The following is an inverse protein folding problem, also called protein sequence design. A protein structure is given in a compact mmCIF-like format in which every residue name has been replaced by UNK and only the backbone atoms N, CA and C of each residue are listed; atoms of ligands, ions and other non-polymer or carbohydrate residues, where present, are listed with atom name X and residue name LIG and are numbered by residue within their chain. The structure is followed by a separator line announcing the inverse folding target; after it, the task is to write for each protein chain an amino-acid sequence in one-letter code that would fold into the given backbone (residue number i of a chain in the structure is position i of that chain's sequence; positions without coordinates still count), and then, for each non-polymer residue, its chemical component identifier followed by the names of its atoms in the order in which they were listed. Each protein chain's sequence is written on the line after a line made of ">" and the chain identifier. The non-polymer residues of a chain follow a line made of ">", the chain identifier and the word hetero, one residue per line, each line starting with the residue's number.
data_IF_330326843327
#
_entry.id   IF_330326843327
#
_cell.length_a   1.000
_cell.length_b   1.000
_cell.length_c   1.000
_cell.angle_alpha   90.00
_cell.angle_beta   90.00
_cell.angle_gamma   90.00
#
_symmetry.space_group_name_H-M   'P 1'
#
loop_
_entity.id
_entity.type
_entity.pdbx_description
1 polymer ?
#
# COMPACT_ATOMS: atom_id res chain seq x y z
N UNK A 1 26.69 8.70 21.72
CA UNK A 1 26.12 8.55 20.80
C UNK A 1 24.61 8.81 20.11
N UNK A 2 24.09 10.00 19.94
CA UNK A 2 22.98 10.19 19.95
C UNK A 2 22.16 9.35 18.81
N UNK A 3 20.96 8.97 18.67
CA UNK A 3 20.20 8.09 18.24
C UNK A 3 19.60 9.22 17.01
N UNK A 4 19.27 9.16 15.82
CA UNK A 4 18.75 10.30 14.82
C UNK A 4 17.15 10.45 15.72
N UNK A 5 16.82 11.83 15.66
CA UNK A 5 15.31 12.32 16.06
C UNK A 5 14.50 11.30 14.67
N UNK A 6 13.00 10.85 15.02
CA UNK A 6 12.43 9.83 15.08
C UNK A 6 11.98 10.39 13.66
N UNK A 7 12.27 9.67 12.52
CA UNK A 7 11.90 9.83 10.71
C UNK A 7 10.10 10.10 11.03
N UNK A 8 9.49 10.05 11.34
CA UNK A 8 8.00 10.42 11.67
C UNK A 8 7.41 9.28 12.26
N UNK A 9 6.14 9.68 12.79
CA UNK A 9 5.21 8.75 13.12
C UNK A 9 4.28 8.40 12.00
N UNK A 10 4.58 6.78 12.54
CA UNK A 10 3.29 5.94 11.32
C UNK A 10 2.30 5.15 12.17
N UNK A 11 1.07 5.15 11.39
CA UNK A 11 -0.22 4.06 11.68
C UNK A 11 0.34 3.19 11.28
N UNK A 12 0.32 1.48 11.13
CA UNK A 12 0.23 0.01 10.40
C UNK A 12 -1.22 -0.30 10.68
N UNK A 13 -2.03 -0.51 10.08
CA UNK A 13 -3.44 -0.56 9.86
C UNK A 13 -3.37 -2.15 9.07
N UNK A 14 -3.49 -3.38 9.92
CA UNK A 14 -3.30 -4.91 9.68
C UNK A 14 -4.63 -5.45 9.18
N UNK A 15 -4.99 -5.49 7.94
CA UNK A 15 -6.42 -6.04 7.46
C UNK A 15 -6.27 -7.04 7.58
N UNK A 16 -5.55 -8.19 7.85
CA UNK A 16 -4.94 -9.65 8.07
C UNK A 16 -4.81 -10.02 8.87
N UNK A 17 -4.79 -11.39 9.85
CA UNK A 17 -3.72 -12.27 10.51
C UNK A 17 -3.15 -13.10 9.81
N UNK A 18 -2.42 -12.57 8.55
CA UNK A 18 -0.92 -13.25 8.09
C UNK A 18 0.26 -12.64 8.46
N UNK A 19 1.16 -14.07 9.07
CA UNK A 19 2.21 -13.26 9.50
C UNK A 19 3.29 -12.98 8.40
N UNK A 20 2.69 -12.32 7.45
CA UNK A 20 3.58 -11.83 6.68
C UNK A 20 4.49 -10.38 6.55
N UNK A 21 3.41 -9.69 7.75
CA UNK A 21 3.03 -8.04 7.83
C UNK A 21 4.76 -8.33 9.09
N UNK A 22 5.06 -8.87 9.33
CA UNK A 22 5.77 -8.87 10.85
C UNK A 22 7.10 -8.48 9.97
N UNK A 23 7.89 -8.75 8.57
CA UNK A 23 8.72 -8.38 7.91
C UNK A 23 8.68 -7.37 8.01
N UNK A 24 7.16 -6.06 7.46
CA UNK A 24 7.54 -4.73 7.49
C UNK A 24 7.66 -4.71 8.60
N UNK A 25 7.29 -4.71 9.80
CA UNK A 25 7.61 -4.35 11.69
C UNK A 25 9.20 -3.91 11.32
N UNK A 26 9.71 -5.47 10.94
CA UNK A 26 11.38 -5.62 10.83
C UNK A 26 11.62 -4.43 9.91
N UNK A 27 11.06 -4.45 8.90
CA UNK A 27 12.14 -3.04 7.87
C UNK A 27 11.96 -2.06 8.73
N UNK A 28 11.19 -1.60 9.10
CA UNK A 28 10.59 -0.30 9.92
C UNK A 28 11.75 0.34 10.94
N UNK A 29 11.24 -1.28 11.71
CA UNK A 29 12.41 -0.99 12.92
C UNK A 29 14.09 -1.09 12.78
N UNK A 30 14.27 -1.65 11.59
CA UNK A 30 15.51 -1.38 10.85
C UNK A 30 15.89 -0.03 10.63
N UNK A 31 14.97 0.60 9.92
CA UNK A 31 15.21 2.07 9.20
C UNK A 31 14.71 2.98 10.55
N UNK A 32 14.51 2.26 12.09
CA UNK A 32 14.43 3.54 12.78
C UNK A 32 12.98 4.52 13.05
N UNK A 33 12.24 3.75 12.37
CA UNK A 33 11.01 4.44 12.49
C UNK A 33 9.82 4.10 13.77
N UNK A 34 9.04 5.07 14.03
CA UNK A 34 8.54 4.86 15.16
C UNK A 34 7.00 4.46 14.88
N UNK A 35 6.40 3.46 14.58
CA UNK A 35 4.72 3.31 14.55
C UNK A 35 4.07 2.70 16.06
N UNK A 36 2.43 2.26 15.31
CA UNK A 36 1.55 2.12 15.98
C UNK A 36 1.08 1.34 15.15
N UNK A 37 0.96 -0.53 15.74
CA UNK A 37 0.17 -0.77 14.78
C UNK A 37 -1.72 -1.28 15.50
N UNK A 38 -2.40 -0.65 14.49
CA UNK A 38 -3.52 -0.53 15.09
C UNK A 38 -4.59 -1.91 14.44
N UNK A 39 -5.34 -1.93 14.91
CA UNK A 39 -6.13 -3.41 14.37
C UNK A 39 -7.46 -2.75 14.08
N UNK A 40 -8.07 -3.49 13.00
CA UNK A 40 -9.30 -2.90 12.27
C UNK A 40 -10.42 -2.49 13.32
N UNK A 41 -10.32 -3.77 14.05
CA UNK A 41 -11.28 -3.93 15.35
C UNK A 41 -11.52 -2.30 16.38
N UNK A 42 -9.99 -1.73 16.13
CA UNK A 42 -9.97 -0.69 16.93
C UNK A 42 -10.66 0.72 15.76
N UNK A 43 -10.77 0.68 15.17
CA UNK A 43 -11.36 1.24 13.92
C UNK A 43 -10.45 2.45 13.94
N UNK A 44 -11.08 3.65 12.50
CA UNK A 44 -9.94 4.06 11.44
C UNK A 44 -9.70 5.62 13.07
N UNK A 45 -10.09 6.00 13.46
CA UNK A 45 -10.34 7.21 14.71
C UNK A 45 -8.66 6.80 15.49
N UNK A 46 -8.23 5.44 15.10
CA UNK A 46 -7.12 5.10 16.38
C UNK A 46 -5.76 5.23 15.32
N UNK A 47 -6.23 5.27 14.08
CA UNK A 47 -5.47 5.79 13.04
C UNK A 47 -4.72 7.42 12.96
N UNK A 48 -6.19 8.08 13.14
CA UNK A 48 -6.02 9.29 12.81
C UNK A 48 -5.30 10.12 13.12
N UNK A 49 -4.84 10.09 14.46
CA UNK A 49 -3.65 10.55 15.13
C UNK A 49 -2.29 10.76 14.23
N UNK A 50 -2.25 10.12 13.10
CA UNK A 50 -0.65 9.51 11.91
C UNK A 50 -0.99 10.03 10.84
N UNK A 51 0.22 11.04 11.00
CA UNK A 51 0.21 11.54 9.43
C UNK A 51 0.53 11.16 8.13
N UNK A 52 0.45 9.33 8.27
CA UNK A 52 1.31 8.57 7.12
C UNK A 52 0.76 7.26 7.83
N UNK A 53 -0.49 6.61 7.05
CA UNK A 53 -0.94 5.45 7.09
C UNK A 53 0.01 4.11 6.33
N UNK A 54 -0.01 2.86 6.76
CA UNK A 54 0.79 1.82 5.83
C UNK A 54 -0.45 0.89 6.04
N UNK A 55 -1.37 0.54 5.20
CA UNK A 55 -2.56 -0.43 5.32
C UNK A 55 -2.07 -1.73 4.49
N UNK A 56 -1.99 -2.71 5.20
CA UNK A 56 -1.29 -4.05 4.90
C UNK A 56 -2.75 -4.76 4.54
N UNK A 57 -2.87 -5.14 2.91
CA UNK A 57 -3.96 -5.70 3.62
C UNK A 57 -4.03 -6.95 2.16
N UNK A 58 -3.96 -8.41 3.09
CA UNK A 58 -3.67 -9.85 2.53
C UNK A 58 -5.44 -9.82 2.53
N UNK A 59 -5.43 -10.52 1.25
CA UNK A 59 -6.88 -11.16 0.84
C UNK A 59 -7.47 -10.45 -0.31
N UNK A 60 -9.09 -10.96 -0.53
CA UNK A 60 -9.64 -10.92 -1.20
C UNK A 60 -11.49 -10.06 -1.03
N UNK A 61 -11.05 -10.33 0.55
CA UNK A 61 -12.58 -9.68 0.62
C UNK A 61 -12.41 -7.90 1.53
N UNK A 62 -13.57 -7.49 0.59
CA UNK A 62 -13.44 -5.74 0.65
C UNK A 62 -13.22 -5.74 2.23
N UNK A 63 -12.31 -4.68 1.97
CA UNK A 63 -12.53 -3.64 3.29
C UNK A 63 -13.93 -3.58 3.51
N UNK A 64 -14.29 -2.78 4.99
CA UNK A 64 -15.47 -2.01 5.30
C UNK A 64 -15.84 -0.91 4.92
N UNK A 65 -16.84 -0.56 5.08
CA UNK A 65 -17.27 0.95 4.37
C UNK A 65 -16.65 2.11 5.11
N UNK A 66 -16.57 1.82 6.30
CA UNK A 66 -15.84 2.78 7.55
C UNK A 66 -14.55 2.92 6.99
N UNK A 67 -13.79 1.93 7.04
CA UNK A 67 -12.15 1.86 6.67
C UNK A 67 -11.90 2.22 5.61
N UNK A 68 -12.80 2.41 4.22
CA UNK A 68 -12.73 2.44 2.85
C UNK A 68 -12.42 4.41 2.64
N UNK A 69 -13.98 4.78 3.71
CA UNK A 69 -14.33 5.82 3.49
C UNK A 69 -13.22 6.65 4.62
N UNK A 70 -12.44 6.50 5.62
CA UNK A 70 -11.46 7.05 6.10
C UNK A 70 -10.24 7.02 5.58
N UNK A 71 -9.78 6.07 5.11
CA UNK A 71 -8.63 5.74 3.94
C UNK A 71 -8.91 7.24 2.73
N UNK A 72 -9.86 7.34 2.36
CA UNK A 72 -9.52 8.15 1.06
C UNK A 72 -10.12 9.74 2.04
N UNK A 73 -10.75 9.99 2.89
CA UNK A 73 -10.57 11.01 3.79
C UNK A 73 -9.27 11.89 4.29
N UNK A 74 -8.59 10.41 4.32
CA UNK A 74 -7.23 10.60 4.96
C UNK A 74 -5.91 11.30 3.99
N UNK A 75 -6.53 10.87 2.65
CA UNK A 75 -5.72 11.08 1.61
C UNK A 75 -5.89 12.60 1.14
N UNK A 76 -7.17 12.54 1.47
CA UNK A 76 -7.77 14.02 0.90
C UNK A 76 -7.69 14.75 1.19
N UNK A 77 -7.48 14.85 2.94
CA UNK A 77 -6.86 15.67 3.70
C UNK A 77 -5.46 16.34 3.37
N UNK A 78 -4.62 15.73 2.74
CA UNK A 78 -3.49 15.24 2.70
C UNK A 78 -1.94 14.63 3.50
N UNK A 79 -3.01 13.28 3.80
CA UNK A 79 -2.43 12.50 4.36
C UNK A 79 -1.71 11.95 3.93
N UNK A 80 -0.18 10.86 3.87
CA UNK A 80 0.40 9.57 3.29
C UNK A 80 -0.26 8.06 3.58
N UNK A 81 -1.09 7.86 2.36
CA UNK A 81 -1.05 6.24 2.20
C UNK A 81 0.15 5.38 1.68
N UNK A 82 0.16 4.31 2.14
CA UNK A 82 1.10 3.87 1.45
C UNK A 82 -0.06 2.12 1.58
N UNK A 83 -0.49 1.84 0.67
CA UNK A 83 -1.34 0.66 0.37
C UNK A 83 0.00 -0.66 -0.12
N UNK A 84 -0.32 -1.51 0.97
CA UNK A 84 0.80 -3.13 0.36
C UNK A 84 -0.75 -3.97 0.05
N UNK A 85 -0.55 -4.93 -0.87
CA UNK A 85 -1.79 -5.68 -1.21
C UNK A 85 -2.33 -5.67 -2.46
N UNK A 86 -3.57 -5.98 -2.29
CA UNK A 86 -5.08 -5.52 -2.81
C UNK A 86 -5.53 -4.30 -2.69
N UNK A 87 -6.15 -3.37 -3.82
CA UNK A 87 -6.62 -2.36 -3.33
C UNK A 87 -7.87 -2.31 -3.19
N UNK A 88 -8.82 -3.01 -3.26
CA UNK A 88 -9.73 -3.54 -2.01
C UNK A 88 -10.62 -2.34 -1.73
N UNK A 89 -11.48 -1.99 -3.08
CA UNK A 89 -12.02 -0.70 -3.21
C UNK A 89 -11.98 0.41 -3.02
N UNK A 90 -10.30 0.77 -3.04
CA UNK A 90 -10.05 1.92 -3.41
C UNK A 90 -9.26 2.04 -4.96
N UNK A 91 -9.72 1.28 -5.36
CA UNK A 91 -9.05 1.26 -6.88
C UNK A 91 -8.92 2.80 -7.57
N UNK A 92 -10.49 3.36 -7.26
CA UNK A 92 -10.47 5.04 -7.98
C UNK A 92 -9.36 5.69 -7.24
N UNK A 93 -9.23 5.46 -6.16
CA UNK A 93 -8.59 6.59 -5.32
C UNK A 93 -6.79 6.66 -5.69
N UNK A 94 -6.65 5.37 -6.13
CA UNK A 94 -5.07 4.75 -6.46
C UNK A 94 -5.10 4.64 -7.83
N UNK A 95 -6.15 5.27 -8.50
CA UNK A 95 -6.17 5.31 -10.23
C UNK A 95 -5.24 3.95 -10.66
N UNK A 96 -5.79 2.75 -10.46
CA UNK A 96 -5.70 1.53 -10.46
C UNK A 96 -6.35 0.79 -11.45
N UNK A 97 -6.97 -0.30 -11.89
CA UNK A 97 -7.91 -1.48 -12.52
C UNK A 97 -7.39 -2.73 -12.40
N UNK A 98 -8.13 -4.06 -12.05
CA UNK A 98 -7.12 -4.86 -12.58
C UNK A 98 -7.16 -5.18 -13.68
N UNK A 99 -6.31 -5.77 -14.19
CA UNK A 99 -5.50 -5.74 -15.70
C UNK A 99 -5.94 -7.55 -15.47
N UNK A 100 -6.38 -8.45 -16.74
CA UNK A 100 -6.10 -9.56 -16.74
C UNK A 100 -4.50 -10.17 -17.11
N UNK A 101 -4.16 -10.75 -15.46
CA UNK A 101 -3.03 -11.65 -14.84
C UNK A 101 -2.37 -12.22 -16.28
N UNK A 102 -1.30 -12.51 -16.45
CA UNK A 102 -0.37 -13.17 -17.06
C UNK A 102 -1.03 -14.94 -17.20
N UNK A 103 -1.99 -15.17 -16.05
CA UNK A 103 -2.81 -16.26 -16.04
C UNK A 103 -3.97 -16.01 -17.29
N UNK A 104 -4.92 -15.41 -17.28
CA UNK A 104 -5.99 -15.47 -18.20
C UNK A 104 -5.68 -15.57 -19.68
N UNK A 105 -3.86 -15.21 -20.24
CA UNK A 105 -3.02 -16.11 -21.47
C UNK A 105 -2.81 -17.08 -21.29
N UNK A 106 -2.39 -17.76 -19.98
CA UNK A 106 -1.84 -19.16 -19.36
C UNK A 106 -2.72 -19.58 -18.50
N UNK A 107 -3.84 -19.89 -18.72
CA UNK A 107 -4.95 -20.46 -17.37
C UNK A 107 -4.71 -21.87 -16.95
N UNK A 108 -3.29 -22.64 -17.23
CA UNK A 108 -2.89 -24.01 -17.11
C UNK A 108 -2.12 -23.78 -15.88
N UNK A 109 -1.05 -22.63 -15.58
CA UNK A 109 0.18 -22.81 -15.18
C UNK A 109 0.10 -22.27 -13.83
N UNK A 110 -1.14 -22.06 -12.92
CA UNK A 110 -1.23 -21.67 -11.52
C UNK A 110 -2.87 -21.86 -10.65
N UNK A 111 -3.33 -22.78 -11.61
CA UNK A 111 -4.80 -23.24 -11.33
C UNK A 111 -5.82 -22.41 -10.94
N UNK A 112 -6.47 -22.23 -9.85
CA UNK A 112 -7.66 -21.26 -9.69
C UNK A 112 -7.31 -19.41 -9.89
N UNK A 113 -6.01 -19.22 -9.36
CA UNK A 113 -5.62 -17.56 -9.44
C UNK A 113 -5.67 -16.75 -10.39
N UNK A 114 -6.67 -16.53 -11.08
CA UNK A 114 -6.65 -15.99 -12.60
C UNK A 114 -6.51 -14.42 -12.76
N UNK A 115 -5.95 -14.02 -11.53
CA UNK A 115 -6.35 -12.31 -11.50
C UNK A 115 -4.53 -12.27 -10.68
N UNK A 116 -3.84 -13.37 -11.29
CA UNK A 116 -2.46 -13.50 -10.25
C UNK A 116 -1.46 -12.69 -11.21
N UNK A 117 -0.89 -11.33 -11.22
CA UNK A 117 0.16 -10.90 -11.61
C UNK A 117 1.87 -11.50 -11.70
N UNK A 118 2.49 -11.64 -12.60
CA UNK A 118 4.21 -12.07 -12.60
C UNK A 118 4.74 -10.68 -13.58
N UNK A 119 6.09 -10.33 -12.90
CA UNK A 119 6.90 -9.23 -13.90
C UNK A 119 8.44 -8.61 -12.97
N UNK A 120 8.68 -7.63 -13.58
CA UNK A 120 9.93 -7.09 -13.17
C UNK A 120 9.87 -5.90 -12.66
N UNK A 121 9.95 -5.66 -11.51
CA UNK A 121 10.07 -4.02 -11.33
C UNK A 121 11.06 -3.51 -12.27
N UNK A 122 10.35 -2.44 -13.25
CA UNK A 122 11.48 -1.33 -14.03
C UNK A 122 11.86 -0.89 -12.91
N UNK A 123 13.15 -0.68 -12.66
CA UNK A 123 13.80 0.65 -11.14
C UNK A 123 13.79 2.01 -12.53
N UNK A 124 12.93 2.86 -13.14
CA UNK A 124 12.39 4.16 -13.16
C UNK A 124 13.29 5.04 -12.50
N UNK A 125 13.07 6.03 -13.26
CA UNK A 125 14.24 7.24 -12.20
C UNK A 125 13.55 7.65 -11.34
N UNK A 126 13.12 7.26 -10.84
CA UNK A 126 11.23 7.62 -9.48
C UNK A 126 12.62 7.42 -7.88
N UNK A 127 12.59 8.35 -7.07
CA UNK A 127 13.28 7.91 -6.00
C UNK A 127 13.24 7.19 -5.11
N UNK A 128 12.08 6.06 -5.46
CA UNK A 128 11.59 4.55 -5.07
C UNK A 128 12.58 3.54 -5.81
N UNK A 129 12.96 3.73 -6.46
CA UNK A 129 13.96 2.70 -7.20
C UNK A 129 15.66 3.13 -7.35
N UNK A 130 15.96 4.21 -7.13
CA UNK A 130 17.24 4.99 -6.86
C UNK A 130 18.43 4.18 -6.15
N UNK A 131 17.97 3.25 -5.45
CA UNK A 131 18.31 2.15 -4.53
C UNK A 131 18.48 0.80 -4.77
N UNK A 132 18.00 0.80 -5.82
CA UNK A 132 18.00 -0.71 -6.49
C UNK A 132 18.16 -1.14 -7.81
N UNK A 133 19.68 -1.43 -7.83
CA UNK A 133 20.76 -1.72 -8.65
C UNK A 133 20.04 -2.86 -9.79
N UNK A 134 18.77 -3.36 -9.30
CA UNK A 134 18.74 -4.95 -10.18
C UNK A 134 17.20 -4.78 -10.28
N UNK A 135 16.57 -5.03 -11.15
CA UNK A 135 15.14 -5.37 -11.31
C UNK A 135 14.61 -6.55 -9.94
N UNK A 136 13.57 -6.07 -9.62
CA UNK A 136 13.03 -6.88 -8.78
C UNK A 136 11.72 -7.87 -9.52
N UNK A 137 12.11 -9.15 -9.02
CA UNK A 137 11.01 -10.19 -9.32
C UNK A 137 9.54 -9.71 -8.54
N UNK A 138 8.48 -9.54 -9.30
CA UNK A 138 7.46 -9.69 -8.86
C UNK A 138 6.58 -11.19 -9.17
N UNK A 139 5.74 -11.72 -8.19
CA UNK A 139 5.17 -12.63 -8.77
C UNK A 139 3.73 -13.01 -6.92
N UNK A 140 2.20 -13.42 -7.49
CA UNK A 140 1.57 -13.70 -6.77
C UNK A 140 0.61 -12.98 -6.28
N UNK A 141 0.74 -11.55 -6.99
CA UNK A 141 0.24 -10.24 -6.00
C UNK A 141 -0.73 -9.92 -7.08
N UNK A 142 -1.82 -9.23 -7.26
CA UNK A 142 -3.40 -8.81 -8.04
C UNK A 142 -2.69 -8.10 -9.68
N UNK A 143 -2.73 -8.43 -10.09
CA UNK A 143 -2.62 -8.02 -11.77
C UNK A 143 -3.47 -6.39 -11.85
N UNK A 144 -3.03 -5.26 -11.98
CA UNK A 144 -2.94 -3.66 -12.09
C UNK A 144 -2.64 -3.73 -13.06
N UNK A 145 -3.20 -2.35 -13.92
CA UNK A 145 -2.86 -1.32 -14.62
C UNK A 145 -3.41 0.31 -14.05
N UNK A 146 -1.87 0.84 -13.95
CA UNK A 146 -2.02 2.43 -13.36
C UNK A 146 -2.89 2.78 -15.04
N UNK A 147 -3.87 3.52 -14.19
CA UNK A 147 -5.01 5.02 -14.92
C UNK A 147 -4.38 5.99 -15.01
N UNK A 148 -4.75 7.24 -15.70
CA UNK A 148 -4.09 8.31 -15.81
C UNK A 148 -4.36 8.82 -14.46
N UNK A 149 -3.62 9.72 -13.68
CA UNK A 149 -3.49 10.42 -12.72
C UNK A 149 -4.43 11.60 -12.86
N UNK A 150 -5.45 11.55 -12.35
CA UNK A 150 -6.60 12.83 -11.83
C UNK A 150 -5.43 13.84 -10.72
N UNK A 151 -4.93 14.41 -11.10
CA UNK A 151 -4.61 15.44 -9.91
C UNK A 151 -6.03 16.17 -9.50
N UNK A 152 -6.40 15.89 -7.82
CA UNK A 152 -7.60 16.15 -7.08
C UNK A 152 -7.44 17.66 -6.60
N UNK A 153 -6.42 18.27 -6.74
CA UNK A 153 -5.91 19.66 -6.47
C UNK A 153 -4.75 19.83 -6.46
N UNK A 154 -4.36 21.47 -6.94
CA UNK A 154 -3.45 21.76 -6.41
C UNK A 154 -3.48 22.94 -4.75
N UNK A 155 -2.75 22.00 -3.73
CA UNK A 155 -2.99 22.97 -2.47
C UNK A 155 -2.04 24.35 -3.08
N UNK A 156 -2.47 25.06 -2.97
CA UNK A 156 -2.12 26.74 -2.88
C UNK A 156 -1.15 26.36 -1.57
N UNK A 157 0.32 26.84 -1.41
CA UNK A 157 0.79 27.19 0.00
C UNK A 157 0.62 28.54 -0.49
N UNK A 158 -0.60 29.18 0.63
CA UNK A 158 -0.65 30.67 1.09
C UNK A 158 0.53 30.42 1.93
N UNK A 159 1.16 31.94 1.33
CA UNK A 159 2.47 32.05 1.62
C UNK A 159 2.72 32.92 3.57
#
# INVERSE_FOLDING_TARGET
>A
MSLPAPHGRLAIVVFSDNPDHRYLLEVLDHAGFVYQEVKPSEGPAAAGRFPIWIALVHGRAPLDNEWVSALRSHVQEGGGLVLLGAPLGLEDLLQVRFSSGYQQARPDWLGPCRDLGEGYADPSDHPIARSAPRPLHVFGGPALEALPAQVAGILARDG
#
